data_IF_202895199833
#
_entry.id   IF_202895199833
#
_cell.length_a   1.000
_cell.length_b   1.000
_cell.length_c   1.000
_cell.angle_alpha   90.00
_cell.angle_beta   90.00
_cell.angle_gamma   90.00
#
_symmetry.space_group_name_H-M   'P 1'
#
loop_
_entity.id
_entity.type
_entity.pdbx_description
1 polymer ?
#
# COMPACT_ATOMS: atom_id res chain seq x y z
N UNK A 1 -10.29 -7.56 10.21
CA UNK A 1 -11.52 -6.50 9.28
C UNK A 1 -10.35 -5.45 9.43
N UNK A 2 -10.17 -4.94 8.18
CA UNK A 2 -9.19 -3.93 7.94
C UNK A 2 -9.97 -2.85 7.62
N UNK A 3 -9.87 -1.78 8.77
CA UNK A 3 -10.02 -0.19 8.79
C UNK A 3 -9.91 0.39 7.52
N UNK A 4 -10.90 1.05 6.94
CA UNK A 4 -10.97 1.81 5.62
C UNK A 4 -9.63 2.93 5.54
N UNK A 5 -9.16 3.47 6.14
CA UNK A 5 -8.45 4.19 6.72
C UNK A 5 -6.98 3.31 6.37
N UNK A 6 -6.76 2.50 6.69
CA UNK A 6 -5.52 1.49 5.69
C UNK A 6 -5.45 1.37 4.22
N UNK A 7 -6.72 1.20 3.71
CA UNK A 7 -7.33 0.98 1.97
C UNK A 7 -7.00 2.28 1.81
N UNK A 8 -7.37 3.52 2.40
CA UNK A 8 -7.13 4.67 1.72
C UNK A 8 -5.29 5.01 1.90
N UNK A 9 -4.95 4.66 2.91
CA UNK A 9 -3.56 4.99 3.05
C UNK A 9 -2.62 4.32 2.07
N UNK A 10 -3.40 2.85 1.71
CA UNK A 10 -2.12 1.89 0.96
C UNK A 10 -2.44 2.75 -0.39
N UNK A 11 -4.01 3.16 -1.04
CA UNK A 11 -4.12 3.65 -2.13
C UNK A 11 -3.25 4.71 -2.54
N UNK A 12 -2.90 5.80 -1.28
CA UNK A 12 -2.36 7.32 -1.58
C UNK A 12 -1.25 6.67 -1.61
N UNK A 13 -0.48 5.72 -0.78
CA UNK A 13 1.13 5.40 -1.30
C UNK A 13 1.03 4.87 -2.36
N UNK A 14 0.63 4.25 -3.56
CA UNK A 14 0.69 3.56 -4.63
C UNK A 14 -0.08 4.56 -5.69
N UNK A 15 -0.28 5.22 -5.45
CA UNK A 15 -1.15 6.69 -6.29
C UNK A 15 0.52 6.87 -7.04
N UNK A 16 0.51 7.38 -8.53
CA UNK A 16 1.32 7.39 -9.80
C UNK A 16 2.20 5.94 -9.85
N UNK A 17 2.27 5.01 -9.38
CA UNK A 17 2.90 3.55 -9.78
C UNK A 17 2.62 3.70 -11.54
N UNK A 18 3.48 3.36 -11.86
CA UNK A 18 3.40 3.11 -13.81
C UNK A 18 2.37 2.01 -14.15
N UNK A 19 1.80 2.12 -15.00
CA UNK A 19 1.15 0.59 -15.44
C UNK A 19 2.02 -0.20 -16.60
N UNK A 20 2.17 -1.11 -15.72
CA UNK A 20 2.90 -2.53 -16.45
C UNK A 20 1.99 -3.63 -16.74
N UNK A 21 1.82 -4.06 -17.59
CA UNK A 21 1.44 -5.10 -18.00
C UNK A 21 1.70 -6.55 -17.51
N UNK A 22 0.81 -6.91 -16.33
CA UNK A 22 1.60 -8.36 -15.51
C UNK A 22 1.93 -8.02 -14.14
N UNK A 23 2.12 -6.17 -14.03
CA UNK A 23 2.88 -5.94 -13.13
C UNK A 23 2.33 -6.48 -12.06
N UNK A 24 3.02 -6.73 -10.61
CA UNK A 24 2.53 -6.97 -9.28
C UNK A 24 3.89 -6.35 -8.19
N UNK A 25 4.49 -4.78 -8.21
CA UNK A 25 5.06 -4.95 -7.46
C UNK A 25 5.07 -3.09 -7.45
N UNK A 26 5.75 -1.77 -6.37
CA UNK A 26 5.87 -1.08 -6.47
C UNK A 26 6.24 -0.17 -7.60
N UNK A 27 6.33 -1.32 -8.36
CA UNK A 27 7.75 -0.37 -9.49
C UNK A 27 6.41 -0.18 -10.94
N UNK A 28 5.16 -0.93 -10.65
CA UNK A 28 4.24 -1.10 -11.64
C UNK A 28 3.66 -1.88 -11.30
N UNK A 29 2.38 -1.61 -11.99
CA UNK A 29 0.58 -2.26 -11.99
C UNK A 29 0.07 -2.36 -13.30
N UNK A 30 -0.71 -3.31 -13.28
CA UNK A 30 -1.70 -2.71 -14.48
C UNK A 30 -3.11 -3.16 -13.50
N UNK A 31 -4.02 -2.90 -14.44
CA UNK A 31 -5.64 -2.69 -13.89
C UNK A 31 -6.12 -4.05 -13.08
N UNK A 32 -5.87 -4.94 -13.04
CA UNK A 32 -5.84 -6.40 -12.36
C UNK A 32 -4.72 -6.18 -11.16
N UNK A 33 -3.59 -5.96 -11.38
CA UNK A 33 -3.08 -5.96 -9.97
C UNK A 33 -3.33 -5.20 -9.40
N UNK A 34 -3.96 -3.86 -9.48
CA UNK A 34 -3.59 -3.21 -8.65
C UNK A 34 -5.35 -3.83 -7.93
N UNK A 35 -6.70 -3.82 -8.55
CA UNK A 35 -7.59 -4.56 -7.96
C UNK A 35 -7.07 -5.94 -7.25
N UNK A 36 -5.78 -6.76 -7.03
CA UNK A 36 -5.68 -7.60 -6.52
C UNK A 36 -4.75 -7.09 -5.38
N UNK A 37 -4.14 -5.80 -5.30
CA UNK A 37 -3.67 -5.36 -4.12
C UNK A 37 -4.75 -4.75 -3.22
N UNK A 38 -5.74 -3.98 -3.76
CA UNK A 38 -6.68 -3.62 -3.42
C UNK A 38 -7.53 -4.92 -2.35
N UNK A 39 -8.09 -5.63 -2.85
CA UNK A 39 -8.53 -7.27 -2.42
C UNK A 39 -7.60 -7.53 -1.65
N UNK A 40 -6.43 -7.94 -1.77
CA UNK A 40 -5.90 -8.51 -0.77
C UNK A 40 -5.52 -7.47 0.69
N UNK A 41 -5.40 -6.29 0.76
CA UNK A 41 -5.28 -5.42 1.72
C UNK A 41 -6.71 -5.66 2.32
N UNK A 42 -7.81 -5.62 1.70
CA UNK A 42 -8.94 -5.33 2.69
C UNK A 42 -9.41 -6.66 3.02
N UNK A 43 -8.59 -7.62 2.72
CA UNK A 43 -9.18 -9.27 3.13
C UNK A 43 -7.16 -9.73 3.82
N UNK A 44 -7.08 -8.99 4.12
CA UNK A 44 -5.71 -8.93 5.19
C UNK A 44 -4.19 -9.95 4.88
N UNK A 45 -4.37 -10.32 3.61
CA UNK A 45 -3.74 -11.08 3.03
C UNK A 45 -2.35 -10.00 2.37
N UNK A 46 -1.38 -10.45 2.17
CA UNK A 46 -0.18 -10.27 1.47
C UNK A 46 -0.65 -8.96 0.48
N UNK A 47 -0.49 -7.87 0.44
CA UNK A 47 -0.76 -7.06 -0.71
C UNK A 47 -0.11 -7.13 -2.37
N UNK A 48 1.61 -8.13 -2.62
CA UNK A 48 1.62 -8.12 -3.15
C UNK A 48 1.61 -10.02 -3.28
N UNK A 49 2.17 -10.41 -4.79
CA UNK A 49 2.27 -11.61 -4.38
C UNK A 49 1.27 -12.41 -4.83
N UNK A 50 -0.15 -11.95 -4.36
CA UNK A 50 -1.13 -13.22 -4.32
C UNK A 50 -2.10 -12.32 -5.46
N UNK A 51 -1.54 -12.22 -6.98
CA UNK A 51 -2.37 -11.73 -8.48
C UNK A 51 -3.16 -12.04 -8.72
N UNK A 52 -4.61 -11.58 -9.45
CA UNK A 52 -5.44 -11.90 -10.44
C UNK A 52 -5.60 -11.25 -11.18
N UNK A 53 -6.24 -11.97 -12.27
CA UNK A 53 -6.24 -10.69 -13.60
C UNK A 53 -8.14 -11.27 -13.96
N UNK A 54 -8.27 -10.11 -15.49
CA UNK A 54 -9.67 -10.53 -15.52
C UNK A 54 -10.19 -11.80 -15.88
N UNK A 55 -9.47 -12.53 -15.97
CA UNK A 55 -10.11 -13.97 -16.70
C UNK A 55 -10.53 -15.12 -15.39
N UNK A 56 -9.53 -14.88 -14.01
CA UNK A 56 -10.52 -15.38 -12.77
C UNK A 56 -10.34 -14.42 -12.24
N UNK A 57 -10.87 -13.36 -11.78
CA UNK A 57 -11.09 -12.43 -10.68
C UNK A 57 -12.22 -12.99 -10.11
N UNK A 58 -13.40 -13.35 -11.06
CA UNK A 58 -14.49 -14.07 -10.02
C UNK A 58 -13.82 -14.80 -9.20
N UNK A 59 -13.63 -15.61 -9.48
CA UNK A 59 -13.40 -16.81 -8.48
C UNK A 59 -12.69 -16.49 -7.16
N UNK A 60 -11.28 -15.60 -7.92
CA UNK A 60 -10.47 -14.79 -6.92
C UNK A 60 -10.69 -13.73 -5.68
N UNK A 61 -11.86 -13.31 -6.29
CA UNK A 61 -12.55 -12.33 -5.62
C UNK A 61 -13.59 -12.92 -4.71
N UNK A 62 -14.58 -14.05 -4.92
CA UNK A 62 -14.73 -14.97 -4.17
C UNK A 62 -14.27 -15.79 -3.20
N UNK A 63 -12.92 -15.59 -3.70
CA UNK A 63 -12.05 -16.85 -2.09
C UNK A 63 -11.76 -15.96 -1.03
N UNK A 64 -11.91 -14.37 -1.46
CA UNK A 64 -11.52 -13.32 -0.67
C UNK A 64 -12.91 -12.76 0.22
N UNK A 65 -13.94 -13.55 -0.03
CA UNK A 65 -14.95 -13.36 0.61
C UNK A 65 -16.24 -12.59 0.29
N UNK A 66 -15.68 -11.31 -1.19
CA UNK A 66 -16.55 -10.74 -2.06
C UNK A 66 -17.77 -11.07 -2.42
N UNK A 67 -18.92 -10.29 -2.26
CA UNK A 67 -20.18 -11.18 -3.12
C UNK A 67 -20.56 -10.45 -4.25
N UNK A 68 -21.46 -11.33 -4.94
CA UNK A 68 -21.61 -10.65 -6.55
C UNK A 68 -22.78 -9.77 -6.51
N UNK A 69 -22.54 -8.44 -7.21
CA UNK A 69 -23.22 -7.51 -7.17
C UNK A 69 -22.16 -5.73 -6.84
N UNK A 70 -23.18 -5.32 -6.34
CA UNK A 70 -22.75 -4.05 -5.69
C UNK A 70 -23.52 -3.72 -4.16
N UNK A 71 -22.77 -2.86 -3.30
CA UNK A 71 -23.57 -2.51 -2.67
C UNK A 71 -22.82 -0.90 -2.02
N UNK A 72 -23.63 0.11 -1.27
CA UNK A 72 -23.36 1.12 -0.71
C UNK A 72 -22.78 1.03 0.19
N UNK A 73 -21.30 2.18 0.42
CA UNK A 73 -20.39 2.00 1.29
C UNK A 73 -19.67 0.45 1.53
N UNK A 74 -19.28 -0.21 0.43
CA UNK A 74 -18.54 -1.36 0.23
C UNK A 74 -17.47 -1.27 -0.65
N UNK A 75 -16.20 -1.90 -0.34
CA UNK A 75 -15.31 -2.02 -1.39
C UNK A 75 -15.98 -2.45 -2.80
N UNK A 76 -16.03 -1.89 -4.15
CA UNK A 76 -16.29 -2.63 -5.25
C UNK A 76 -15.68 -2.76 -6.09
N UNK A 77 -15.75 -4.01 -6.96
CA UNK A 77 -15.17 -4.13 -7.71
C UNK A 77 -15.35 -3.86 -9.37
N UNK A 78 -15.56 -3.87 -10.32
CA UNK A 78 -16.09 -4.04 -11.73
C UNK A 78 -15.31 -4.27 -12.70
N UNK A 79 -15.45 -5.66 -13.80
CA UNK A 79 -14.80 -5.54 -14.54
C UNK A 79 -15.16 -5.99 -15.83
N UNK A 80 -14.46 -6.19 -16.92
CA UNK A 80 -14.95 -6.86 -17.88
C UNK A 80 -13.91 -7.88 -18.65
N UNK A 81 -13.91 -8.37 -19.66
CA UNK A 81 -12.95 -9.00 -19.99
C UNK A 81 -11.36 -8.51 -20.53
N UNK A 82 -11.33 -7.58 -20.37
CA UNK A 82 -9.85 -6.53 -20.43
C UNK A 82 -9.26 -5.34 -20.01
N UNK A 83 -10.29 -5.50 -19.04
CA UNK A 83 -10.54 -3.99 -18.12
C UNK A 83 -11.00 -4.59 -16.69
N UNK A 84 -10.44 -3.77 -15.70
CA UNK A 84 -10.81 -4.18 -14.10
C UNK A 84 -10.69 -2.25 -13.68
N UNK A 85 -11.25 -2.00 -12.44
CA UNK A 85 -11.44 -0.70 -11.72
C UNK A 85 -12.54 -1.02 -10.72
N UNK A 86 -11.74 -0.08 -9.19
CA UNK A 86 -12.20 -0.57 -7.87
C UNK A 86 -13.12 1.04 -7.89
N UNK A 87 -13.63 0.87 -6.45
CA UNK A 87 -14.64 1.87 -6.15
C UNK A 87 -14.18 1.75 -4.69
N UNK A 88 -13.64 2.35 -3.66
CA UNK A 88 -13.60 2.24 -2.03
C UNK A 88 -15.05 2.92 -1.79
N UNK A 89 -15.43 2.21 -0.12
CA UNK A 89 -16.29 2.50 0.60
C UNK A 89 -16.37 3.59 0.65
N UNK A 90 -15.65 5.18 0.63
CA UNK A 90 -16.29 5.69 0.99
C UNK A 90 -16.48 6.68 -0.74
N UNK A 91 -17.13 5.53 -1.55
CA UNK A 91 -17.15 6.32 -2.97
C UNK A 91 -15.66 6.68 -4.07
N UNK A 92 -14.73 6.34 -3.55
CA UNK A 92 -13.51 6.90 -4.39
C UNK A 92 -13.03 6.13 -5.08
N UNK A 93 -13.01 6.49 -6.89
CA UNK A 93 -13.08 5.75 -7.81
C UNK A 93 -11.22 5.35 -7.61
N UNK A 94 -10.44 4.30 -8.30
CA UNK A 94 -9.39 3.97 -7.93
C UNK A 94 -9.49 3.06 -9.41
N UNK A 95 -8.20 3.56 -10.66
CA UNK A 95 -7.76 3.07 -11.45
C UNK A 95 -6.43 2.63 -11.38
N UNK A 96 -6.04 1.42 -12.50
CA UNK A 96 -4.86 1.48 -13.24
C UNK A 96 -5.50 1.56 -14.90
N UNK A 97 -4.33 2.16 -15.86
CA UNK A 97 -4.52 1.98 -16.83
C UNK A 97 -5.30 3.10 -17.74
N UNK A 98 -6.17 3.55 -16.86
CA UNK A 98 -7.00 4.39 -17.41
C UNK A 98 -6.40 6.02 -17.68
N UNK A 99 -5.52 6.53 -18.68
CA UNK A 99 -4.77 7.43 -18.61
C UNK A 99 -2.98 7.09 -18.03
N UNK A 100 -2.56 6.25 -18.06
CA UNK A 100 -1.79 5.82 -17.17
C UNK A 100 -1.22 4.79 -15.71
N UNK A 101 -0.88 5.03 -15.24
CA UNK A 101 -0.67 4.49 -14.06
C UNK A 101 -1.60 3.87 -12.94
N UNK A 102 -1.38 3.49 -11.59
CA UNK A 102 -2.36 3.75 -10.52
C UNK A 102 -2.70 5.12 -10.40
N UNK A 103 -3.85 5.44 -10.50
CA UNK A 103 -4.94 6.62 -9.60
C UNK A 103 -5.99 6.41 -9.20
N UNK A 104 -6.29 7.61 -8.59
CA UNK A 104 -7.29 8.28 -7.31
C UNK A 104 -7.60 8.96 -8.78
N UNK A 105 -9.59 8.14 -8.75
CA UNK A 105 -10.51 9.29 -9.59
C UNK A 105 -10.62 8.67 -10.67
N UNK A 106 -11.61 8.97 -11.99
CA UNK A 106 -11.85 8.22 -13.20
C UNK A 106 -13.33 7.98 -12.72
N UNK A 107 -13.77 6.77 -13.89
CA UNK A 107 -15.30 6.10 -13.34
C UNK A 107 -15.54 4.98 -12.19
N UNK A 108 -14.35 4.42 -12.00
CA UNK A 108 -13.99 3.43 -10.85
C UNK A 108 -14.96 2.40 -11.44
N UNK A 109 -15.51 1.67 -10.39
CA UNK A 109 -15.97 -0.06 -10.21
C UNK A 109 -17.10 0.10 -11.03
N UNK A 110 -18.11 1.58 -10.95
CA UNK A 110 -19.26 1.93 -11.84
C UNK A 110 -19.60 1.90 -13.71
N UNK A 111 -18.45 2.07 -14.15
CA UNK A 111 -18.34 3.04 -15.62
C UNK A 111 -19.40 1.15 -16.28
N UNK A 112 -19.82 2.15 -17.56
CA UNK A 112 -20.89 1.17 -17.93
C UNK A 112 -19.99 -0.02 -18.79
N UNK A 113 -18.63 0.17 -18.84
CA UNK A 113 -18.27 -1.06 -19.58
C UNK A 113 -17.97 -2.15 -19.20
N UNK A 114 -18.31 -2.02 -17.72
CA UNK A 114 -18.25 -3.63 -16.27
C UNK A 114 -19.30 -4.34 -17.07
N UNK A 115 -19.22 -5.81 -16.90
CA UNK A 115 -20.18 -6.48 -17.09
C UNK A 115 -20.27 -7.56 -16.22
N UNK A 116 -19.62 -7.67 -15.41
CA UNK A 116 -19.42 -8.30 -13.51
C UNK A 116 -19.17 -7.20 -12.95
N UNK A 117 -19.68 -7.33 -11.60
CA UNK A 117 -19.41 -6.74 -10.44
C UNK A 117 -19.51 -7.25 -9.17
N UNK A 118 -18.40 -7.41 -7.99
CA UNK A 118 -18.33 -8.17 -6.83
C UNK A 118 -18.22 -6.88 -5.95
N UNK A 119 -18.73 -7.12 -4.51
CA UNK A 119 -18.41 -6.23 -3.47
C UNK A 119 -17.74 -6.78 -2.08
N UNK A 120 -17.32 -5.97 -1.84
CA UNK A 120 -16.90 -6.70 -0.13
C UNK A 120 -17.61 -5.76 1.10
N UNK A 121 -18.39 -5.92 2.06
CA UNK A 121 -18.67 -5.27 2.90
C UNK A 121 -17.65 -4.77 3.74
N UNK A 122 -17.21 -3.18 4.07
CA UNK A 122 -16.27 -3.00 5.06
C UNK A 122 -16.51 -2.20 6.48
N UNK A 123 -16.58 -2.29 6.99
CA UNK A 123 -16.81 -1.23 8.26
C UNK A 123 -16.28 0.08 7.71
N UNK A 124 -16.67 1.10 7.53
CA UNK A 124 -16.62 2.41 7.01
C UNK A 124 -15.79 2.71 8.64
N UNK A 125 -17.13 3.11 9.48
CA UNK A 125 -16.89 3.37 11.13
C UNK A 125 -16.09 3.03 11.73
N UNK A 126 -15.50 1.93 11.64
CA UNK A 126 -14.63 1.08 12.43
C UNK A 126 -13.06 1.81 12.68
N UNK A 127 -13.11 3.44 11.73
CA UNK A 127 -11.81 4.29 12.25
C UNK A 127 -12.38 5.28 13.26
N UNK A 128 -13.14 5.59 13.85
CA UNK A 128 -14.11 6.81 14.34
C UNK A 128 -13.79 6.01 16.01
N UNK A 129 -13.73 4.76 16.04
CA UNK A 129 -13.26 4.09 17.20
C UNK A 129 -11.92 3.80 17.85
N UNK A 130 -10.88 3.61 17.04
CA UNK A 130 -9.69 3.41 17.01
C UNK A 130 -8.72 4.60 16.76
N UNK A 131 -9.46 6.00 16.05
CA UNK A 131 -8.62 7.27 16.39
C UNK A 131 -8.69 7.47 17.71
N UNK A 132 -7.25 7.86 18.09
CA UNK A 132 -6.98 8.42 19.43
C UNK A 132 -8.06 10.39 19.42
N UNK A 133 -8.61 9.94 20.40
CA UNK A 133 -8.90 11.37 20.37
C UNK A 133 -8.34 12.30 20.72
N UNK A 134 -8.46 13.71 19.75
CA UNK A 134 -7.80 14.81 19.82
C UNK A 134 -7.60 15.31 21.28
N UNK A 135 -7.92 14.81 22.15
CA UNK A 135 -7.58 15.13 23.74
C UNK A 135 -6.75 14.67 24.57
N UNK A 136 -6.24 13.66 24.01
CA UNK A 136 -5.11 12.62 24.48
C UNK A 136 -3.86 13.55 24.73
N UNK A 137 -2.93 13.78 25.46
CA UNK A 137 -1.87 14.31 24.99
C UNK A 137 -0.79 13.51 24.81
N UNK A 138 -0.48 14.21 23.62
CA UNK A 138 1.07 13.07 23.31
C UNK A 138 2.09 13.28 23.91
N UNK A 139 1.87 11.66 24.18
CA UNK A 139 3.33 10.96 24.72
C UNK A 139 4.54 11.11 23.92
N UNK A 140 5.38 12.38 23.83
CA UNK A 140 6.50 12.45 22.96
C UNK A 140 7.10 11.62 23.79
N UNK A 141 7.45 10.37 22.86
CA UNK A 141 8.42 9.10 23.14
C UNK A 141 10.00 10.17 22.39
N UNK A 142 10.57 10.39 23.63
CA UNK A 142 12.13 11.03 23.56
C UNK A 142 12.35 10.89 22.11
N UNK A 143 13.09 11.95 21.81
CA UNK A 143 13.81 12.02 20.44
C UNK A 143 15.43 12.01 21.08
N UNK A 144 15.68 10.54 20.91
CA UNK A 144 17.29 10.47 20.59
C UNK A 144 17.84 11.08 19.43
N UNK A 145 18.38 12.39 20.40
CA UNK A 145 19.17 12.98 19.75
C UNK A 145 20.35 12.86 19.26
N UNK A 146 20.97 13.16 17.66
CA UNK A 146 22.10 12.76 16.97
C UNK A 146 23.07 13.58 17.19
N UNK A 147 23.42 13.96 18.58
CA UNK A 147 24.33 15.18 18.88
C UNK A 147 25.57 15.33 19.98
N UNK A 148 26.68 13.93 19.66
CA UNK A 148 27.76 14.41 20.14
C UNK A 148 28.47 13.20 20.02
N UNK A 149 29.76 13.76 18.87
CA UNK A 149 30.97 13.41 18.67
C UNK A 149 31.98 13.60 19.48
N UNK A 150 32.46 12.63 19.99
CA UNK A 150 33.56 12.87 20.86
C UNK A 150 34.64 13.60 19.92
N UNK A 151 35.15 14.74 20.51
CA UNK A 151 36.55 15.03 19.93
C UNK A 151 37.61 14.31 20.96
N UNK A 152 39.05 14.72 20.74
CA UNK A 152 40.00 13.70 21.01
C UNK A 152 40.51 14.93 22.51
N UNK A 153 41.23 13.36 22.99
CA UNK A 153 42.10 13.97 24.22
C UNK A 153 43.31 12.90 23.99
N UNK A 154 44.49 13.96 23.39
CA UNK A 154 45.77 13.81 23.15
C UNK A 154 46.29 13.88 24.95
N UNK A 155 46.91 12.53 25.11
CA UNK A 155 48.47 12.29 26.04
C UNK A 155 49.20 11.98 25.36
N UNK A 156 50.37 12.83 25.44
CA UNK A 156 51.87 12.17 24.69
C UNK A 156 52.62 11.77 25.88
N UNK A 157 53.84 10.98 25.75
CA UNK A 157 54.45 11.26 26.23
C UNK A 157 56.26 10.76 25.62
N UNK A 158 56.54 12.11 24.93
CA UNK A 158 57.74 11.26 24.23
C UNK A 158 59.54 10.85 25.44
N UNK A 159 60.44 10.59 25.19
CA UNK A 159 60.84 10.37 24.11
C UNK A 159 61.70 8.78 24.27
N UNK A 160 62.39 8.46 23.40
CA UNK A 160 63.95 7.68 23.55
C UNK A 160 63.11 6.17 23.17
N UNK A 161 64.17 5.51 21.90
CA UNK A 161 65.38 5.91 20.79
C UNK A 161 65.15 4.80 19.82
N UNK A 162 66.01 4.81 18.63
CA UNK A 162 66.47 3.98 17.67
C UNK A 162 67.25 2.97 18.85
N UNK A 163 67.48 1.81 17.95
CA UNK A 163 68.24 1.88 16.89
C UNK A 163 68.14 0.35 15.65
N UNK A 164 68.93 0.92 14.68
CA UNK A 164 68.99 -0.07 13.72
C UNK A 164 68.39 -1.67 13.20
N UNK A 165 68.34 -1.75 11.89
CA UNK A 165 68.87 -3.05 11.40
C UNK A 165 68.61 -4.15 11.29
N UNK A 166 68.63 -4.91 10.49
CA UNK A 166 68.81 -6.37 9.97
C UNK A 166 68.02 -7.23 10.69
N UNK A 167 67.83 -7.87 8.46
CA UNK A 167 67.78 -9.50 8.15
C UNK A 167 66.45 -10.33 8.79
N UNK A 168 65.63 -10.48 7.91
CA UNK A 168 65.97 -11.98 7.00
C UNK A 168 64.90 -12.39 5.82
#
# INVERSE_FOLDING_TARGET
>A
MIALATLLTLINQVSGTPYIPGGDSPAGTDCSGLASWVSNAATDRPVFGDRFNTGNEEAALAARGFQRGTAPNALVIGWNGGHTAVTLPDGTPVASGEGGGVRIGGGGAYQAQFTHHMYLPIDADAVADDAPSPDAPAVLVDAVDPGEVPAPASDDPGPIGDPEMVNT
#
